data_IF_561475620536
#
_entry.id   IF_561475620536
#
_cell.length_a   1.000
_cell.length_b   1.000
_cell.length_c   1.000
_cell.angle_alpha   90.00
_cell.angle_beta   90.00
_cell.angle_gamma   90.00
#
_symmetry.space_group_name_H-M   'P 1'
#
loop_
_entity.id
_entity.type
_entity.pdbx_description
1 polymer ?
#
# COMPACT_ATOMS: atom_id res chain seq x y z
N UNK A 1 -12.65 34.14 23.14
CA UNK A 1 -13.00 34.96 22.00
C UNK A 1 -11.35 35.37 21.12
N UNK A 2 -10.57 35.83 22.08
CA UNK A 2 -9.67 36.43 21.24
C UNK A 2 -8.39 35.59 20.71
N UNK A 3 -9.03 34.25 20.70
CA UNK A 3 -7.42 33.34 20.00
C UNK A 3 -7.82 33.35 18.74
N UNK A 4 -9.27 33.08 18.13
CA UNK A 4 -9.88 32.96 16.40
C UNK A 4 -9.24 33.46 15.86
N UNK A 5 -8.78 35.12 15.85
CA UNK A 5 -8.48 35.99 14.94
C UNK A 5 -6.62 35.61 14.56
N UNK A 6 -6.16 34.54 14.94
CA UNK A 6 -4.54 33.93 14.86
C UNK A 6 -4.51 33.24 13.80
N UNK A 7 -5.58 32.36 13.29
CA UNK A 7 -5.44 30.86 12.67
C UNK A 7 -6.11 31.39 11.10
N UNK A 8 -4.88 31.11 10.20
CA UNK A 8 -5.32 31.41 8.88
C UNK A 8 -5.80 30.04 8.18
N UNK A 9 -7.01 29.94 7.88
CA UNK A 9 -7.60 28.47 7.08
C UNK A 9 -6.40 28.41 6.11
N UNK A 10 -5.71 27.71 5.48
CA UNK A 10 -5.22 27.40 3.75
C UNK A 10 -5.96 25.87 3.64
N UNK A 11 -6.61 26.08 2.41
CA UNK A 11 -7.38 24.93 2.21
C UNK A 11 -6.73 24.70 1.22
N UNK A 12 -5.76 23.65 0.68
CA UNK A 12 -5.50 22.87 -0.36
C UNK A 12 -5.83 21.74 -1.19
N UNK A 13 -6.61 21.47 -2.35
CA UNK A 13 -7.23 20.05 -3.10
C UNK A 13 -5.57 19.47 -3.44
N UNK A 14 -6.15 18.32 -3.79
CA UNK A 14 -4.96 17.21 -4.64
C UNK A 14 -4.81 17.99 -5.90
N UNK A 15 -5.70 18.75 -6.56
CA UNK A 15 -5.52 19.05 -8.10
C UNK A 15 -4.64 20.69 -8.04
N UNK A 16 -4.45 21.32 -6.51
CA UNK A 16 -4.00 22.27 -6.63
C UNK A 16 -2.29 21.88 -5.71
N UNK A 17 -1.91 20.77 -5.54
CA UNK A 17 -1.05 20.28 -5.01
C UNK A 17 -0.09 19.61 -6.07
N UNK A 18 -0.68 19.18 -6.74
CA UNK A 18 -0.35 18.11 -8.17
C UNK A 18 0.54 19.62 -9.23
N UNK A 19 -0.49 20.58 -9.57
CA UNK A 19 0.12 21.59 -10.25
C UNK A 19 1.37 22.41 -9.37
N UNK A 20 1.52 22.26 -8.38
CA UNK A 20 3.02 22.88 -7.48
C UNK A 20 4.09 22.21 -7.63
N UNK A 21 3.89 20.65 -7.91
CA UNK A 21 4.69 19.82 -8.12
C UNK A 21 5.70 19.67 -9.40
N UNK A 22 7.35 19.37 -9.21
CA UNK A 22 7.68 19.19 -10.04
C UNK A 22 7.87 18.18 -11.21
N UNK A 23 7.65 16.79 -10.98
CA UNK A 23 7.58 15.37 -11.06
C UNK A 23 6.18 15.04 -11.50
N UNK A 24 5.38 14.68 -10.00
CA UNK A 24 4.45 14.23 -10.01
C UNK A 24 3.02 15.03 -11.02
N UNK A 25 2.16 14.46 -11.53
CA UNK A 25 1.36 15.46 -12.37
C UNK A 25 0.02 14.77 -12.28
N UNK A 26 0.00 13.43 -11.74
CA UNK A 26 -1.66 12.72 -11.91
C UNK A 26 -1.75 11.69 -11.11
N UNK A 27 -2.60 12.13 -10.21
CA UNK A 27 -2.76 10.74 -9.33
C UNK A 27 -4.13 10.11 -9.66
N UNK A 28 -4.09 8.74 -9.89
CA UNK A 28 -5.56 7.75 -10.24
C UNK A 28 -5.85 6.94 -9.22
N UNK A 29 -7.17 7.15 -8.49
CA UNK A 29 -7.91 6.48 -7.17
C UNK A 29 -8.54 5.34 -7.81
N UNK A 30 -8.75 3.89 -7.85
CA UNK A 30 -9.31 2.84 -8.32
C UNK A 30 -10.11 1.85 -6.93
N UNK A 31 -10.94 1.30 -7.80
CA UNK A 31 -11.21 -0.16 -7.38
C UNK A 31 -10.73 -1.61 -7.83
N UNK A 32 -10.12 -2.86 -7.04
CA UNK A 32 -10.69 -3.88 -7.70
C UNK A 32 -11.65 -4.76 -6.86
N UNK A 33 -12.21 -5.68 -7.58
CA UNK A 33 -12.89 -6.28 -6.67
C UNK A 33 -12.77 -7.84 -7.18
N UNK A 34 -12.47 -8.54 -6.22
CA UNK A 34 -12.20 -9.92 -6.48
C UNK A 34 -13.69 -10.73 -5.80
N UNK A 35 -13.12 -12.37 -5.62
CA UNK A 35 -13.91 -13.09 -5.32
C UNK A 35 -13.28 -14.30 -4.65
N UNK A 36 -13.86 -15.17 -3.41
CA UNK A 36 -12.90 -15.81 -2.56
C UNK A 36 -11.66 -14.80 -1.44
N UNK A 37 -10.74 -15.53 -2.42
CA UNK A 37 -8.95 -14.95 -1.26
C UNK A 37 -8.14 -14.10 -2.21
N UNK A 38 -7.77 -13.28 -2.39
CA UNK A 38 -6.93 -12.16 -2.99
C UNK A 38 -5.78 -12.10 -3.25
N UNK A 39 -5.10 -13.20 -2.65
CA UNK A 39 -3.86 -14.05 -2.67
C UNK A 39 -4.01 -15.55 -3.42
N UNK A 40 -5.05 -16.08 -3.76
CA UNK A 40 -5.21 -17.35 -4.46
C UNK A 40 -5.89 -17.47 -5.67
N UNK A 41 -5.21 -17.82 -6.52
CA UNK A 41 -5.82 -18.05 -7.98
C UNK A 41 -7.08 -18.94 -8.38
N UNK A 42 -7.91 -18.21 -8.63
CA UNK A 42 -9.43 -18.47 -9.34
C UNK A 42 -9.21 -19.54 -10.30
N UNK A 43 -9.89 -20.70 -10.44
CA UNK A 43 -9.99 -21.49 -11.42
C UNK A 43 -10.03 -21.17 -12.21
N UNK A 44 -10.46 -20.30 -13.01
CA UNK A 44 -10.43 -19.78 -14.78
C UNK A 44 -9.59 -18.75 -14.69
N UNK A 45 -8.64 -18.36 -13.92
CA UNK A 45 -7.61 -17.13 -13.72
C UNK A 45 -6.02 -18.27 -13.31
N UNK A 46 -5.19 -17.11 -14.27
CA UNK A 46 -3.65 -17.53 -14.35
C UNK A 46 -3.24 -16.74 -12.84
N UNK A 47 -3.64 -15.29 -12.38
CA UNK A 47 -3.40 -15.03 -11.45
C UNK A 47 -4.35 -14.55 -10.25
N UNK A 48 -4.07 -14.44 -9.30
CA UNK A 48 -4.45 -13.77 -7.98
C UNK A 48 -4.89 -12.07 -7.90
N UNK A 49 -5.92 -12.05 -7.40
CA UNK A 49 -6.19 -10.37 -8.14
C UNK A 49 -4.93 -9.53 -7.47
N UNK A 50 -4.66 -9.90 -6.25
CA UNK A 50 -3.03 -9.65 -5.86
C UNK A 50 -2.00 -9.23 -6.44
N UNK A 51 -2.02 -10.49 -7.54
CA UNK A 51 -0.51 -10.18 -8.47
C UNK A 51 -0.81 -9.75 -9.73
N UNK A 52 -2.49 -9.61 -10.18
CA UNK A 52 -3.10 -8.92 -11.05
C UNK A 52 -2.83 -7.04 -11.04
N UNK A 53 -2.70 -6.75 -10.04
CA UNK A 53 -2.97 -5.05 -9.47
C UNK A 53 -1.42 -4.75 -9.15
N UNK A 54 0.04 -5.87 -8.76
CA UNK A 54 0.91 -5.56 -8.34
C UNK A 54 1.71 -5.09 -9.45
N UNK A 55 2.19 -4.21 -9.98
CA UNK A 55 3.43 -4.00 -11.23
C UNK A 55 4.87 -3.60 -10.55
N UNK A 56 5.16 -5.03 -10.98
CA UNK A 56 6.87 -4.83 -10.38
C UNK A 56 8.05 -4.36 -10.09
N UNK A 57 7.48 -3.11 -11.46
CA UNK A 57 8.18 -2.30 -11.61
C UNK A 57 7.61 -0.83 -11.13
N UNK A 58 6.69 -0.97 -10.18
CA UNK A 58 6.41 0.10 -9.40
C UNK A 58 6.93 0.13 -8.05
N UNK A 59 6.84 1.18 -7.26
CA UNK A 59 7.39 0.96 -5.69
C UNK A 59 5.78 0.93 -5.32
N UNK A 60 5.74 0.22 -4.45
CA UNK A 60 4.29 0.15 -3.96
C UNK A 60 4.43 -0.57 -2.24
N UNK A 61 3.25 0.46 -1.85
CA UNK A 61 2.95 0.03 -0.39
C UNK A 61 1.66 -0.79 -0.23
N UNK A 62 1.79 -1.77 0.30
CA UNK A 62 0.53 -2.91 0.70
C UNK A 62 -0.02 -2.63 1.54
N UNK A 63 -1.07 -2.26 2.33
CA UNK A 63 -1.74 -2.35 3.70
C UNK A 63 -2.49 -3.15 3.85
N UNK A 64 -2.00 -4.24 4.54
CA UNK A 64 -2.76 -5.81 4.88
C UNK A 64 -3.92 -5.01 5.61
N UNK A 65 -5.36 -5.85 5.24
CA UNK A 65 -6.29 -5.74 5.83
C UNK A 65 -6.28 -5.68 7.49
N UNK A 66 -7.97 -5.33 8.34
CA UNK A 66 -7.75 -4.89 9.49
C UNK A 66 -7.60 -6.59 10.30
N UNK A 67 -7.23 -6.98 11.24
CA UNK A 67 -7.50 -8.26 12.03
C UNK A 67 -8.71 -8.58 11.94
N UNK A 68 -9.79 -6.97 12.29
CA UNK A 68 -11.33 -7.70 12.43
C UNK A 68 -12.30 -7.53 11.18
N UNK A 69 -11.02 -7.28 10.17
CA UNK A 69 -11.91 -7.16 8.35
C UNK A 69 -12.54 -8.71 8.29
N UNK A 70 -13.61 -8.65 7.44
CA UNK A 70 -13.81 -9.66 7.07
C UNK A 70 -12.75 -10.29 6.27
N UNK A 71 -12.11 -9.93 5.22
CA UNK A 71 -11.33 -10.32 4.33
C UNK A 71 -9.31 -10.28 5.15
N UNK A 72 -9.93 -10.74 6.62
CA UNK A 72 -9.06 -10.79 6.90
C UNK A 72 -8.51 -12.47 7.14
N UNK A 73 -7.45 -13.15 7.43
CA UNK A 73 -7.24 -14.12 7.80
C UNK A 73 -6.80 -14.28 9.48
N UNK A 74 -7.44 -13.13 10.02
CA UNK A 74 -7.17 -12.98 11.87
C UNK A 74 -5.94 -12.68 12.29
N UNK A 75 -5.13 -13.34 11.15
CA UNK A 75 -3.23 -13.20 11.59
C UNK A 75 -2.61 -12.42 10.98
N UNK A 76 -2.24 -11.32 11.53
CA UNK A 76 -1.22 -10.55 10.11
C UNK A 76 -0.55 -10.95 9.89
N UNK A 77 0.13 -12.20 10.73
CA UNK A 77 1.59 -12.77 10.34
C UNK A 77 1.63 -13.45 8.76
N UNK A 78 0.12 -14.14 8.84
CA UNK A 78 -0.31 -15.21 7.69
C UNK A 78 -0.32 -13.92 6.46
N UNK A 79 -1.43 -12.86 6.60
CA UNK A 79 -1.35 -12.04 5.73
C UNK A 79 -0.01 -11.81 5.17
N UNK A 80 0.97 -10.91 5.88
CA UNK A 80 2.50 -11.00 5.00
C UNK A 80 2.98 -11.78 4.32
N UNK A 81 2.64 -13.47 4.86
CA UNK A 81 3.03 -14.40 4.29
C UNK A 81 2.19 -14.66 2.88
N UNK A 82 0.98 -14.43 2.95
CA UNK A 82 0.07 -14.77 1.85
C UNK A 82 0.72 -13.76 1.02
N UNK A 83 1.05 -12.46 1.09
CA UNK A 83 1.44 -11.59 -0.15
C UNK A 83 3.02 -11.86 -0.41
N UNK A 84 3.78 -12.05 0.47
CA UNK A 84 5.11 -12.89 0.10
C UNK A 84 5.07 -14.46 -0.85
N UNK A 85 3.92 -15.14 -0.42
CA UNK A 85 4.11 -16.51 -1.69
C UNK A 85 3.21 -16.16 -2.91
N UNK A 86 2.43 -14.68 -2.65
CA UNK A 86 1.69 -14.50 -4.15
C UNK A 86 2.57 -13.75 -4.88
N UNK A 87 3.75 -13.09 -4.40
CA UNK A 87 5.13 -12.33 -5.31
C UNK A 87 5.45 -13.35 -5.89
N UNK A 88 6.43 -13.63 -4.97
CA UNK A 88 7.56 -14.55 -5.69
C UNK A 88 8.03 -15.90 -4.13
N UNK A 89 9.05 -16.50 -4.37
CA UNK A 89 9.62 -17.26 -3.38
C UNK A 89 10.91 -16.50 -2.72
N UNK A 90 10.74 -16.57 -1.29
CA UNK A 90 11.81 -15.62 -0.37
C UNK A 90 13.22 -16.52 -0.51
N UNK A 91 14.19 -15.50 -1.05
CA UNK A 91 15.80 -16.12 -1.25
C UNK A 91 16.14 -15.99 0.08
N UNK A 92 16.11 -14.61 0.87
CA UNK A 92 16.70 -14.53 2.06
C UNK A 92 16.41 -13.34 2.72
N UNK A 93 16.53 -13.15 3.86
CA UNK A 93 16.18 -11.92 4.79
C UNK A 93 17.59 -10.99 5.15
N UNK A 94 18.11 -10.07 4.61
CA UNK A 94 19.27 -9.55 4.88
C UNK A 94 19.27 -8.88 6.72
N UNK A 95 20.36 -9.77 7.12
CA UNK A 95 20.53 -9.70 8.84
C UNK A 95 20.66 -8.14 9.18
N UNK A 96 21.49 -7.26 8.58
CA UNK A 96 22.21 -6.15 8.63
C UNK A 96 20.14 -5.09 8.94
N UNK A 97 19.45 -5.48 7.81
CA UNK A 97 18.71 -4.08 7.43
C UNK A 97 17.31 -4.78 7.60
N UNK A 98 16.70 -6.26 7.79
CA UNK A 98 15.87 -6.74 7.68
C UNK A 98 15.30 -6.81 6.22
N UNK A 99 15.72 -6.40 5.23
CA UNK A 99 14.91 -5.82 3.88
C UNK A 99 14.72 -8.24 3.46
N UNK A 100 13.45 -8.11 2.91
CA UNK A 100 13.57 -9.10 2.42
C UNK A 100 14.02 -9.56 1.08
N UNK A 101 14.29 -10.69 0.30
CA UNK A 101 14.51 -10.31 -0.67
C UNK A 101 13.98 -11.45 -1.48
N UNK A 102 13.16 -11.19 -2.57
CA UNK A 102 12.27 -11.99 -3.17
C UNK A 102 12.01 -12.08 -4.64
N UNK A 103 12.42 -13.92 -4.96
CA UNK A 103 12.43 -13.88 -6.25
C UNK A 103 11.18 -13.86 -6.89
N UNK A 104 10.30 -12.92 -7.26
CA UNK A 104 9.43 -13.13 -8.32
C UNK A 104 9.06 -14.17 -9.25
N UNK A 105 7.78 -14.50 -8.96
CA UNK A 105 7.53 -15.88 -9.79
C UNK A 105 7.27 -15.49 -11.13
N UNK A 106 6.68 -14.16 -11.49
CA UNK A 106 6.10 -13.28 -12.93
C UNK A 106 7.47 -13.21 -13.44
N UNK A 107 8.35 -12.36 -13.04
CA UNK A 107 9.45 -11.50 -14.11
C UNK A 107 10.74 -12.09 -13.44
N UNK A 108 11.08 -13.16 -12.58
CA UNK A 108 12.34 -13.88 -12.34
C UNK A 108 13.28 -12.49 -11.37
N UNK A 109 12.59 -11.61 -11.14
CA UNK A 109 12.85 -10.22 -10.58
C UNK A 109 13.34 -10.39 -8.87
N UNK A 110 14.28 -10.35 -8.58
CA UNK A 110 15.01 -10.01 -6.92
C UNK A 110 14.03 -8.49 -6.48
N UNK A 111 12.74 -8.58 -5.88
CA UNK A 111 12.37 -7.94 -5.45
C UNK A 111 12.46 -7.47 -3.60
N UNK A 112 12.74 -6.15 -3.34
CA UNK A 112 13.39 -5.73 -2.25
C UNK A 112 12.10 -5.48 -1.11
N UNK A 113 11.47 -6.59 -0.15
CA UNK A 113 10.45 -6.02 0.43
C UNK A 113 10.93 -5.76 1.84
N UNK A 114 10.20 -4.46 1.97
CA UNK A 114 10.03 -3.89 3.99
C UNK A 114 8.79 -4.53 4.14
N UNK A 115 8.81 -5.44 5.67
CA UNK A 115 7.79 -6.21 6.06
C UNK A 115 7.81 -5.37 7.77
N UNK A 116 6.54 -4.12 7.79
CA UNK A 116 6.53 -3.22 9.17
C UNK A 116 5.31 -4.24 9.93
N UNK A 117 4.95 -4.86 9.26
CA UNK A 117 4.15 -5.64 10.39
C UNK A 117 4.58 -6.69 11.43
N UNK A 118 5.75 -7.03 11.07
CA UNK A 118 6.74 -7.91 12.35
C UNK A 118 6.75 -6.86 13.82
N UNK A 119 6.00 -7.30 14.70
CA UNK A 119 5.98 -6.95 15.93
C UNK A 119 7.49 -7.11 16.64
N UNK A 120 8.19 -7.75 16.23
CA UNK A 120 9.67 -7.96 17.43
C UNK A 120 10.40 -6.39 17.50
N UNK A 121 10.82 -5.98 18.30
CA UNK A 121 11.22 -4.44 18.67
C UNK A 121 12.51 -4.36 17.94
N UNK A 122 13.32 -5.24 17.72
CA UNK A 122 14.84 -5.81 17.03
C UNK A 122 14.66 -5.89 16.23
N UNK A 123 13.87 -6.52 15.03
CA UNK A 123 13.83 -6.43 13.33
C UNK A 123 13.10 -4.93 12.84
N UNK A 124 11.85 -4.66 13.95
CA UNK A 124 11.28 -3.74 13.50
C UNK A 124 12.38 -2.30 13.18
N UNK A 125 13.22 -1.83 14.50
CA UNK A 125 14.19 -1.30 14.72
C UNK A 125 15.52 -1.32 13.59
N UNK A 126 15.49 -2.54 12.98
CA UNK A 126 17.10 -2.53 12.11
C UNK A 126 15.97 -1.98 10.87
N UNK A 127 14.66 -2.41 10.01
CA UNK A 127 14.00 -2.15 8.96
C UNK A 127 13.64 -0.77 8.74
N UNK A 128 12.97 -0.24 10.42
CA UNK A 128 12.75 1.27 10.44
C UNK A 128 14.14 2.30 10.06
N UNK A 129 15.18 1.72 10.49
CA UNK A 129 16.74 2.47 10.27
C UNK A 129 17.04 2.48 8.80
N UNK A 130 16.92 1.74 8.10
CA UNK A 130 16.96 1.50 6.70
C UNK A 130 16.24 2.24 5.77
N UNK A 131 15.13 1.85 6.70
CA UNK A 131 14.09 2.79 5.27
C UNK A 131 14.17 4.50 5.60
N UNK A 132 14.74 4.77 6.33
CA UNK A 132 14.90 6.29 6.91
C UNK A 132 16.06 6.83 6.25
N UNK A 133 17.47 5.93 6.10
CA UNK A 133 18.31 5.87 5.37
C UNK A 133 18.11 6.00 3.72
N UNK A 134 16.87 5.29 3.07
CA UNK A 134 16.68 5.23 1.98
C UNK A 134 16.97 6.65 1.32
N UNK A 135 17.50 6.68 -0.20
CA UNK A 135 18.33 7.85 -1.05
C UNK A 135 17.84 7.42 -2.33
N UNK A 136 17.60 6.30 -2.85
CA UNK A 136 17.40 5.80 -3.96
C UNK A 136 16.41 5.33 -4.24
N UNK A 137 15.35 5.21 -5.70
CA UNK A 137 14.28 4.52 -5.50
C UNK A 137 14.25 2.82 -5.42
N UNK A 138 15.51 2.20 -5.95
CA UNK A 138 16.09 1.10 -6.15
C UNK A 138 16.06 0.76 -4.45
N UNK A 139 16.33 1.17 -3.80
CA UNK A 139 16.66 0.56 -2.64
C UNK A 139 15.48 -0.15 -1.72
N UNK A 140 14.32 0.23 -2.02
CA UNK A 140 13.24 -0.90 -1.66
C UNK A 140 11.94 -1.18 -3.08
N UNK A 141 11.25 -1.93 -3.25
CA UNK A 141 10.38 -2.25 -4.26
C UNK A 141 9.02 -2.15 -3.70
N UNK A 142 8.67 -2.74 -2.38
CA UNK A 142 8.03 -3.03 -1.98
C UNK A 142 7.91 -2.31 -0.44
N UNK A 143 6.55 -2.12 0.20
CA UNK A 143 6.38 -2.21 2.19
C UNK A 143 5.31 -2.41 1.84
N UNK A 144 5.37 -3.62 3.27
CA UNK A 144 3.97 -4.38 3.28
C UNK A 144 3.87 -3.79 5.07
N UNK A 145 2.83 -3.23 5.06
CA UNK A 145 2.08 -2.37 6.25
C UNK A 145 0.80 -2.69 7.17
N UNK A 146 0.74 -2.80 8.13
CA UNK A 146 -0.01 -2.78 9.19
C UNK A 146 -1.06 -1.54 9.71
N UNK A 147 -2.43 -1.28 8.65
CA UNK A 147 -3.08 0.13 8.71
C UNK A 147 -2.40 1.56 8.62
N UNK A 148 -2.84 2.48 9.36
CA UNK A 148 -1.66 3.88 9.31
C UNK A 148 -0.92 3.24 9.86
N UNK A 149 0.40 3.10 9.14
CA UNK A 149 1.65 3.26 10.04
C UNK A 149 2.05 4.36 10.58
N UNK A 150 2.16 4.65 11.56
CA UNK A 150 2.47 5.62 12.59
C UNK A 150 3.81 5.86 12.50
N UNK A 151 4.33 5.11 11.39
CA UNK A 151 5.68 4.71 11.15
C UNK A 151 6.65 6.64 10.80
N UNK A 152 7.40 6.63 11.55
CA UNK A 152 7.52 7.80 11.44
C UNK A 152 8.86 7.64 10.11
N UNK A 153 9.00 7.59 8.93
CA UNK A 153 9.47 7.54 7.81
C UNK A 153 9.06 8.52 6.76
N UNK A 154 9.93 8.80 5.68
CA UNK A 154 8.89 9.75 4.75
C UNK A 154 9.77 9.03 3.23
N UNK A 155 8.87 8.27 2.19
CA UNK A 155 9.22 7.52 1.44
C UNK A 155 8.52 7.83 -0.01
N UNK A 156 9.17 9.07 0.03
CA UNK A 156 8.83 9.78 -1.41
C UNK A 156 9.07 8.98 -2.80
N UNK A 157 9.64 8.36 -2.78
CA UNK A 157 9.48 7.34 -3.84
C UNK A 157 8.19 6.37 -4.14
N UNK A 158 7.52 5.92 -3.26
CA UNK A 158 6.03 5.15 -3.43
C UNK A 158 5.19 5.75 -4.90
N UNK A 159 5.04 4.60 -5.45
CA UNK A 159 3.90 4.96 -6.67
C UNK A 159 3.01 4.72 -7.06
N UNK A 160 2.78 3.77 -6.11
CA UNK A 160 1.30 2.98 -6.23
C UNK A 160 0.88 2.37 -4.46
N UNK A 161 -0.05 2.98 -3.66
CA UNK A 161 -0.41 2.55 -2.72
C UNK A 161 -1.19 1.78 -2.89
N UNK A 162 -1.40 0.35 -2.47
CA UNK A 162 -2.56 -0.52 -2.55
C UNK A 162 -3.39 -1.03 -0.98
N UNK A 163 -4.47 -1.06 -0.84
CA UNK A 163 -5.15 -1.26 0.71
C UNK A 163 -5.60 -2.67 0.04
N UNK A 164 -5.65 -3.87 1.18
CA UNK A 164 -6.39 -4.87 1.06
C UNK A 164 -7.54 -4.43 2.18
N UNK A 165 -9.08 -4.98 1.59
CA UNK A 165 -10.28 -4.64 2.33
C UNK A 165 -11.04 -3.65 2.40
N UNK A 166 -12.25 -3.48 2.95
CA UNK A 166 -12.49 -2.07 3.75
C UNK A 166 -12.03 -1.31 4.33
N UNK A 167 -11.96 -0.51 4.29
CA UNK A 167 -11.74 0.94 4.43
C UNK A 167 -12.76 2.10 4.92
N UNK A 168 -13.32 2.10 6.56
CA UNK A 168 -14.23 3.18 6.48
C UNK A 168 -14.15 4.41 6.86
N UNK A 169 -12.39 4.45 7.03
CA UNK A 169 -12.27 5.94 7.36
C UNK A 169 -11.75 6.75 6.10
N UNK A 170 -12.26 7.68 5.82
CA UNK A 170 -11.90 8.99 4.88
C UNK A 170 -10.62 9.44 5.19
N UNK A 171 -10.63 9.72 6.51
CA UNK A 171 -9.00 10.14 7.14
C UNK A 171 -8.22 9.28 6.21
N UNK A 172 -8.32 7.58 7.10
CA UNK A 172 -7.18 6.92 7.23
C UNK A 172 -6.95 6.69 5.30
N UNK A 173 -7.82 6.35 4.20
CA UNK A 173 -7.89 7.24 3.16
C UNK A 173 -7.02 7.77 2.66
N UNK A 174 -7.17 9.07 2.70
CA UNK A 174 -6.43 10.46 2.63
C UNK A 174 -5.11 10.19 2.79
N UNK A 175 -4.83 9.67 4.33
CA UNK A 175 -3.49 9.30 4.96
C UNK A 175 -2.57 8.36 3.98
N UNK A 176 -3.11 7.31 3.31
CA UNK A 176 -2.57 6.37 2.55
C UNK A 176 -2.27 6.93 1.51
N UNK A 177 -3.22 7.93 0.78
CA UNK A 177 -3.19 8.50 -0.83
C UNK A 177 -1.69 9.38 -0.28
N UNK A 178 -1.68 10.09 0.35
CA UNK A 178 -0.76 10.97 0.72
C UNK A 178 0.43 10.50 0.80
N UNK A 179 0.95 9.11 1.04
CA UNK A 179 2.13 9.01 0.95
C UNK A 179 2.31 8.40 -0.99
N UNK A 180 1.73 8.50 -1.37
CA UNK A 180 2.10 7.90 -2.92
C UNK A 180 2.57 9.52 -3.91
N UNK A 181 1.71 10.31 -2.96
CA UNK A 181 1.30 11.61 -3.65
C UNK A 181 2.75 12.75 -3.03
N UNK A 182 3.67 12.32 -3.00
CA UNK A 182 4.79 12.75 -2.47
C UNK A 182 5.25 12.82 -3.86
N UNK A 183 5.85 14.21 -3.77
CA UNK A 183 6.62 14.56 -5.58
C UNK A 183 8.22 13.80 -5.15
N UNK A 184 8.41 13.65 -6.63
CA UNK A 184 9.71 12.66 -6.39
C UNK A 184 9.94 12.54 -8.20
N UNK A 185 11.41 12.51 -8.51
CA UNK A 185 12.09 12.35 -9.54
C UNK A 185 11.82 10.59 -10.46
N UNK A 186 11.52 10.02 -9.71
CA UNK A 186 11.01 8.17 -10.50
C UNK A 186 9.65 8.28 -10.62
N UNK A 187 8.82 9.24 -11.00
CA UNK A 187 7.08 9.08 -10.94
C UNK A 187 6.48 10.47 -11.63
N UNK A 188 5.69 10.86 -12.62
CA UNK A 188 5.15 11.15 -13.36
C UNK A 188 3.44 11.12 -12.71
N UNK A 189 2.96 10.11 -12.49
CA UNK A 189 2.03 9.34 -11.98
C UNK A 189 1.67 8.75 -10.81
N UNK A 190 0.36 8.70 -9.67
CA UNK A 190 0.66 7.97 -8.85
C UNK A 190 -0.60 7.59 -8.30
N UNK A 191 -0.96 5.68 -8.03
CA UNK A 191 -2.15 5.36 -8.17
C UNK A 191 -2.24 4.79 -6.82
N UNK A 192 -3.58 5.21 -6.15
CA UNK A 192 -4.24 4.14 -5.44
C UNK A 192 -4.98 3.40 -5.79
N UNK A 193 -5.06 2.10 -5.42
CA UNK A 193 -6.30 1.73 -5.39
C UNK A 193 -6.80 0.21 -4.25
N UNK A 194 -7.98 0.61 -4.30
CA UNK A 194 -8.37 -0.45 -2.83
C UNK A 194 -8.82 -1.74 -3.27
N UNK A 195 -8.05 -2.69 -2.85
CA UNK A 195 -8.74 -4.00 -3.10
C UNK A 195 -10.11 -4.64 -2.50
N UNK A 196 -11.30 -4.91 -2.82
CA UNK A 196 -12.26 -5.62 -2.22
C UNK A 196 -12.70 -6.44 -2.29
N UNK A 197 -13.09 -7.61 -1.72
CA UNK A 197 -13.65 -8.64 -1.76
C UNK A 197 -14.99 -8.31 -2.20
N UNK A 198 -15.41 -9.28 -3.35
CA UNK A 198 -16.84 -8.70 -4.17
C UNK A 198 -17.72 -9.61 -3.31
N UNK A 199 -18.86 -8.93 -2.30
CA UNK A 199 -19.87 -9.75 -1.51
C UNK A 199 -20.39 -10.34 -2.91
N UNK A 200 -21.12 -11.65 -2.74
CA UNK A 200 -21.94 -12.52 -3.56
C UNK A 200 -22.98 -11.66 -3.77
N UNK A 201 -23.39 -11.70 -5.32
CA UNK A 201 -23.57 -10.50 -6.05
C UNK A 201 -25.33 -9.69 -5.92
N UNK A 202 -25.55 -10.10 -4.65
CA UNK A 202 -26.94 -9.17 -4.29
C UNK A 202 -26.72 -8.14 -3.51
N UNK A 203 -25.45 -7.33 -3.07
CA UNK A 203 -25.49 -6.89 -2.31
C UNK A 203 -24.97 -5.25 -2.87
N UNK A 204 -26.59 -4.42 -2.75
CA UNK A 204 -26.28 -3.03 -3.35
C UNK A 204 -25.82 -2.37 -2.02
N UNK A 205 -25.25 -2.38 -1.22
CA UNK A 205 -24.72 -1.78 0.14
C UNK A 205 -22.93 -1.81 -0.55
N UNK A 206 -22.56 -2.38 -1.34
CA UNK A 206 -20.92 -1.80 -2.08
C UNK A 206 -21.06 -1.10 -3.08
N UNK A 207 -22.25 -1.25 -3.98
CA UNK A 207 -22.66 0.23 -4.73
C UNK A 207 -22.79 1.73 -3.99
N UNK A 208 -23.73 1.43 -2.92
CA UNK A 208 -23.42 2.45 -2.15
C UNK A 208 -22.17 3.01 -1.62
N UNK A 209 -21.59 2.37 -0.64
CA UNK A 209 -20.01 2.19 -0.25
C UNK A 209 -19.44 2.75 -1.28
N UNK A 210 -19.25 2.82 -2.52
CA UNK A 210 -18.20 2.85 -3.05
C UNK A 210 -19.05 4.32 -4.06
N UNK A 211 -20.08 4.49 -3.97
CA UNK A 211 -20.69 5.96 -4.59
C UNK A 211 -20.55 7.11 -3.54
N UNK A 212 -19.90 6.55 -2.10
CA UNK A 212 -20.16 7.58 -0.87
C UNK A 212 -18.59 8.03 -0.65
N UNK A 213 -17.97 6.98 -1.38
CA UNK A 213 -16.38 7.35 -1.39
C UNK A 213 -15.77 8.35 -2.78
N UNK A 214 -16.72 8.69 -3.58
CA UNK A 214 -16.11 9.27 -4.70
C UNK A 214 -16.69 11.23 -4.47
#
# INVERSE_FOLDING_TARGET
PEDEAKFTKVTYNYYEQLNGYEYLKSLGIGYHFYTGRYFKKQPDREMSALEEIVDESKKTIIHIPSVNAAESSKEKYEEVNHIIDALGDMEYQDEHTGVLYIKSKRSGKILKVADLVNDNPKSRDKIMAYLRAIKAPGDIDIIIALGMAKEGFDWPFCEHALTIGYRGSLTEIIQIIGRATRDSSNKTHAQFTNLIAQPDAENDEVKVAVNNML
#
